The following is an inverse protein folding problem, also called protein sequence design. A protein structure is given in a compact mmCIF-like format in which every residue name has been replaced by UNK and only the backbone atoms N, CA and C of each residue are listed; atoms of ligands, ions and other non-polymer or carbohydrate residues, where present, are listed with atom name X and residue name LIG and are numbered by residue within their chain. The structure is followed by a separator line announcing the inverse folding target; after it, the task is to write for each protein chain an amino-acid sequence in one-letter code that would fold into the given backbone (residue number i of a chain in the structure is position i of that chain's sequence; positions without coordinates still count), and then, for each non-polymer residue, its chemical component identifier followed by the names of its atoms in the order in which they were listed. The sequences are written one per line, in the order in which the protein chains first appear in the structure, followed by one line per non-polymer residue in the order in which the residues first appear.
data_IF_959527291087
#
_entry.id   IF_959527291087
#
_cell.length_a   1.000
_cell.length_b   1.000
_cell.length_c   1.000
_cell.angle_alpha   90.00
_cell.angle_beta   90.00
_cell.angle_gamma   90.00
#
_symmetry.space_group_name_H-M   'P 1'
#
loop_
_entity.id
_entity.type
_entity.pdbx_description
1 polymer ?
#
# COMPACT_ATOMS: atom_id res chain seq x y z
N UNK A 1 44.18 6.59 -47.28
CA UNK A 1 44.15 6.59 -46.47
C UNK A 1 42.65 6.27 -45.84
N UNK A 2 42.73 5.40 -44.61
CA UNK A 2 41.32 4.74 -43.79
C UNK A 2 40.45 5.38 -43.48
N UNK A 3 39.45 4.99 -43.53
CA UNK A 3 38.21 5.68 -42.73
C UNK A 3 38.38 5.03 -41.55
N UNK A 4 38.09 5.82 -40.12
CA UNK A 4 37.84 5.46 -38.91
C UNK A 4 35.92 5.44 -38.93
N UNK A 5 35.54 4.13 -38.38
CA UNK A 5 34.67 3.22 -38.23
C UNK A 5 34.32 3.15 -36.49
N UNK A 6 33.79 3.52 -35.85
CA UNK A 6 34.02 3.63 -34.41
C UNK A 6 32.83 2.54 -34.00
N UNK A 7 33.27 1.03 -33.59
CA UNK A 7 32.45 -0.24 -33.10
C UNK A 7 32.23 0.32 -31.72
N UNK A 8 30.93 0.24 -31.36
CA UNK A 8 30.44 0.58 -29.98
C UNK A 8 29.83 -1.03 -29.78
N UNK A 9 30.80 -1.50 -28.58
CA UNK A 9 30.91 -2.83 -28.00
C UNK A 9 29.79 -3.02 -26.88
N UNK A 10 28.56 -3.65 -26.61
CA UNK A 10 27.50 -3.47 -25.73
C UNK A 10 28.18 -4.85 -25.27
N UNK A 11 28.31 -4.25 -23.92
CA UNK A 11 28.37 -6.05 -23.03
C UNK A 11 27.53 -6.52 -22.30
N UNK A 12 26.97 -7.06 -23.16
CA UNK A 12 25.48 -8.14 -22.12
C UNK A 12 25.45 -8.77 -21.31
N UNK A 13 25.24 -7.82 -19.64
CA UNK A 13 25.63 -8.93 -19.07
C UNK A 13 24.25 -10.01 -18.16
N UNK A 14 24.57 -10.95 -18.53
CA UNK A 14 23.69 -12.05 -18.65
C UNK A 14 23.52 -12.34 -16.69
N UNK A 15 21.86 -12.00 -16.16
CA UNK A 15 22.14 -12.56 -14.66
C UNK A 15 21.11 -13.91 -14.96
N UNK A 16 22.04 -14.87 -14.95
CA UNK A 16 21.56 -15.88 -14.64
C UNK A 16 20.96 -16.59 -13.08
N UNK A 17 19.63 -16.59 -13.42
CA UNK A 17 19.07 -16.91 -11.58
C UNK A 17 19.17 -18.45 -11.77
N UNK A 18 19.90 -19.23 -11.17
CA UNK A 18 19.82 -20.27 -10.45
C UNK A 18 18.59 -20.64 -9.79
N UNK A 19 17.77 -21.68 -10.40
CA UNK A 19 16.80 -21.86 -9.44
C UNK A 19 17.66 -23.86 -8.75
N UNK A 20 18.05 -23.16 -7.16
CA UNK A 20 18.52 -23.97 -6.65
C UNK A 20 17.45 -25.61 -5.78
N UNK A 21 17.62 -26.45 -6.66
CA UNK A 21 16.60 -27.56 -6.37
C UNK A 21 17.67 -27.88 -5.08
N UNK A 22 17.12 -28.42 -3.80
CA UNK A 22 18.15 -29.30 -2.80
C UNK A 22 16.85 -30.06 -2.44
N UNK A 23 16.75 -31.59 -2.45
CA UNK A 23 16.33 -32.06 -2.17
C UNK A 23 16.87 -32.39 -0.41
N UNK A 24 16.13 -32.41 0.59
CA UNK A 24 16.82 -33.32 1.57
C UNK A 24 15.49 -33.68 2.04
N UNK A 25 15.81 -35.58 1.85
CA UNK A 25 14.61 -36.28 2.90
C UNK A 25 15.10 -36.61 4.55
N UNK A 26 14.20 -36.10 5.54
CA UNK A 26 14.26 -36.64 6.64
C UNK A 26 13.36 -36.00 7.50
N UNK A 27 12.01 -36.73 7.56
CA UNK A 27 11.58 -37.94 8.31
C UNK A 27 11.43 -37.35 10.46
N UNK A 28 10.45 -37.53 10.72
CA UNK A 28 10.09 -37.89 12.12
C UNK A 28 9.08 -36.67 12.56
N UNK A 29 7.85 -37.30 12.14
CA UNK A 29 6.67 -36.81 13.25
C UNK A 29 6.89 -36.97 14.65
N UNK A 30 5.83 -37.11 15.76
CA UNK A 30 5.37 -35.90 16.54
C UNK A 30 5.48 -36.12 18.06
N UNK A 31 5.88 -34.58 18.85
CA UNK A 31 5.70 -35.18 20.36
C UNK A 31 4.74 -33.75 21.07
N UNK A 32 3.70 -34.76 21.90
CA UNK A 32 2.91 -33.79 22.19
C UNK A 32 3.48 -33.04 23.79
N UNK A 33 3.05 -31.76 23.84
CA UNK A 33 2.76 -31.10 25.41
C UNK A 33 1.98 -30.17 25.00
N UNK A 34 0.48 -30.38 25.77
CA UNK A 34 -0.47 -29.04 26.61
C UNK A 34 0.17 -28.66 28.10
N UNK A 35 0.41 -27.60 28.24
CA UNK A 35 0.33 -27.35 29.45
C UNK A 35 -1.15 -26.43 29.14
N UNK A 36 -1.56 -26.28 30.47
CA UNK A 36 -2.89 -25.58 30.42
C UNK A 36 -2.37 -24.76 32.12
N UNK A 37 -2.47 -23.37 32.09
CA UNK A 37 -3.05 -23.22 33.86
C UNK A 37 -3.83 -21.88 33.95
N UNK A 38 -4.14 -21.90 34.56
CA UNK A 38 -5.42 -21.31 35.16
C UNK A 38 -5.08 -19.85 35.44
N UNK A 39 -5.78 -19.23 35.80
CA UNK A 39 -6.84 -18.27 36.76
C UNK A 39 -6.35 -17.74 38.06
N UNK A 40 -6.78 -16.21 38.04
CA UNK A 40 -7.88 -15.69 38.37
C UNK A 40 -7.51 -14.40 38.96
N UNK A 41 -8.05 -13.71 38.91
CA UNK A 41 -8.68 -12.54 39.84
C UNK A 41 -9.07 -11.12 39.68
N UNK A 42 -10.41 -11.27 39.80
CA UNK A 42 -11.44 -9.82 40.23
C UNK A 42 -11.23 -9.29 41.20
N UNK A 43 -11.47 -7.48 41.39
CA UNK A 43 -11.67 -6.72 42.10
C UNK A 43 -12.02 -5.74 42.01
N UNK A 44 -13.39 -5.60 41.89
CA UNK A 44 -14.02 -4.03 41.80
C UNK A 44 -14.27 -3.47 43.16
N UNK A 45 -13.53 -2.48 43.19
CA UNK A 45 -14.46 -1.51 44.10
C UNK A 45 -15.16 -0.36 43.99
N UNK A 46 -16.44 -0.08 44.01
CA UNK A 46 -17.28 0.91 44.88
C UNK A 46 -16.84 1.84 45.82
N UNK A 47 -16.72 2.76 45.35
CA UNK A 47 -17.30 3.99 46.98
C UNK A 47 -18.29 4.69 47.00
N UNK A 48 -19.44 4.88 47.87
CA UNK A 48 -20.48 5.59 47.62
C UNK A 48 -20.38 7.54 47.94
N UNK A 49 -20.69 8.24 47.73
CA UNK A 49 -21.54 9.45 48.04
C UNK A 49 -20.73 10.54 48.15
N UNK A 50 -21.42 11.79 48.77
CA UNK A 50 -22.94 11.78 48.88
C UNK A 50 -23.99 13.12 48.33
N UNK A 51 -25.40 13.10 48.46
CA UNK A 51 -26.43 13.69 48.19
C UNK A 51 -26.22 15.40 48.35
N UNK A 52 -26.61 16.26 47.25
CA UNK A 52 -27.25 17.48 47.80
C UNK A 52 -28.39 17.60 46.84
N UNK A 53 -28.95 17.72 47.60
CA UNK A 53 -30.75 18.33 46.93
C UNK A 53 -30.79 19.50 47.07
N UNK A 54 -31.42 20.44 45.58
CA UNK A 54 -31.96 21.68 45.87
C UNK A 54 -32.97 21.50 45.00
N UNK A 55 -34.41 21.96 44.95
CA UNK A 55 -35.44 22.74 44.00
C UNK A 55 -35.11 24.11 43.66
N UNK A 56 -35.67 24.42 42.38
CA UNK A 56 -36.43 25.35 42.23
C UNK A 56 -37.16 25.57 40.48
N UNK A 57 -38.01 25.60 40.15
CA UNK A 57 -38.46 26.19 38.93
C UNK A 57 -38.07 27.49 38.94
N UNK A 58 -38.01 28.49 37.85
CA UNK A 58 -38.37 28.79 36.96
C UNK A 58 -38.80 29.31 35.45
N UNK A 59 -39.78 29.86 34.92
CA UNK A 59 -40.39 29.22 33.42
C UNK A 59 -40.24 30.58 32.92
N UNK A 60 -39.97 30.66 32.20
CA UNK A 60 -40.20 31.92 30.62
C UNK A 60 -39.36 32.19 29.97
N UNK A 61 -39.73 32.02 28.72
CA UNK A 61 -39.37 33.84 27.00
C UNK A 61 -38.05 33.38 26.57
N UNK A 62 -38.11 32.47 25.51
CA UNK A 62 -38.35 32.50 24.02
C UNK A 62 -37.94 34.14 23.48
N UNK A 63 -37.10 33.93 22.63
CA UNK A 63 -37.23 34.95 21.51
C UNK A 63 -35.49 35.77 21.54
N UNK A 64 -34.52 35.79 21.28
CA UNK A 64 -33.57 36.33 20.51
C UNK A 64 -32.58 35.29 19.71
N UNK A 65 -32.62 35.45 18.21
CA UNK A 65 -31.86 35.62 17.28
C UNK A 65 -30.88 33.95 17.34
N UNK A 66 -31.09 33.03 16.38
CA UNK A 66 -30.92 32.88 15.19
C UNK A 66 -29.03 33.42 14.74
N UNK A 67 -28.25 32.63 15.37
CA UNK A 67 -27.48 32.07 15.03
C UNK A 67 -26.19 30.89 15.68
N UNK A 68 -25.96 30.60 14.41
CA UNK A 68 -25.03 29.03 14.86
C UNK A 68 -25.81 27.89 14.89
N UNK A 69 -26.22 27.55 13.68
CA UNK A 69 -27.03 26.03 13.18
C UNK A 69 -26.31 25.80 11.69
N UNK A 70 -25.20 26.41 11.52
CA UNK A 70 -24.84 26.13 10.05
C UNK A 70 -23.55 24.50 10.40
N UNK A 71 -24.79 23.08 10.79
CA UNK A 71 -24.15 22.05 10.25
C UNK A 71 -24.95 21.18 9.02
N UNK A 72 -24.84 22.51 7.93
CA UNK A 72 -25.37 21.73 6.69
C UNK A 72 -25.02 20.10 6.66
N UNK A 73 -25.63 19.06 6.93
CA UNK A 73 -25.56 18.02 6.06
C UNK A 73 -25.27 18.42 4.89
N UNK A 74 -23.84 17.62 4.37
CA UNK A 74 -23.49 18.03 2.72
C UNK A 74 -24.52 16.49 1.96
N UNK A 75 -24.96 17.12 1.33
CA UNK A 75 -25.64 16.21 0.18
C UNK A 75 -24.64 14.83 -0.14
N UNK A 76 -25.61 13.76 -0.65
CA UNK A 76 -25.24 12.44 -0.52
C UNK A 76 -24.25 13.05 -2.64
N UNK A 77 -25.14 14.34 -3.37
CA UNK A 77 -24.52 14.10 -4.63
C UNK A 77 -23.22 15.25 -4.18
N UNK A 78 -23.39 16.22 -3.58
CA UNK A 78 -22.18 16.56 -3.29
C UNK A 78 -20.79 16.05 -3.05
N UNK A 79 -20.81 14.71 -2.02
CA UNK A 79 -20.28 13.42 -1.57
C UNK A 79 -19.69 12.90 -2.96
N UNK A 80 -20.54 12.41 -3.54
CA UNK A 80 -20.12 11.54 -4.89
C UNK A 80 -19.02 12.19 -5.79
N UNK A 81 -19.56 13.49 -5.89
CA UNK A 81 -19.27 14.85 -6.75
C UNK A 81 -17.45 15.09 -6.31
N UNK A 82 -17.46 15.43 -5.33
CA UNK A 82 -15.82 15.10 -4.34
C UNK A 82 -15.43 13.97 -4.51
N UNK A 83 -16.02 13.17 -4.51
CA UNK A 83 -14.90 11.34 -5.03
C UNK A 83 -14.68 11.65 -6.06
N UNK A 84 -15.14 11.84 -6.71
CA UNK A 84 -14.83 11.70 -8.25
C UNK A 84 -13.74 12.24 -8.70
N UNK A 85 -13.50 13.47 -8.27
CA UNK A 85 -12.61 14.78 -8.12
C UNK A 85 -11.02 14.25 -7.13
N UNK A 86 -11.66 13.32 -6.18
CA UNK A 86 -10.84 12.91 -5.58
C UNK A 86 -9.54 12.12 -5.67
N UNK A 87 -8.08 12.49 -6.00
CA UNK A 87 -6.87 11.40 -5.62
C UNK A 87 -7.42 10.14 -5.02
N UNK A 88 -6.39 9.07 -5.32
CA UNK A 88 -6.59 7.36 -4.40
C UNK A 88 -6.20 7.57 -2.99
N UNK A 89 -5.05 8.94 -2.98
CA UNK A 89 -4.37 9.00 -1.78
C UNK A 89 -5.19 9.04 -0.65
N UNK A 90 -6.10 9.39 -0.73
CA UNK A 90 -6.80 9.85 0.65
C UNK A 90 -7.44 8.55 1.00
N UNK A 91 -8.24 7.49 0.10
CA UNK A 91 -8.55 6.71 0.48
C UNK A 91 -7.04 5.35 0.83
N UNK A 92 -6.51 5.71 0.00
CA UNK A 92 -5.07 5.00 0.64
C UNK A 92 -4.80 4.94 1.93
N UNK A 93 -4.67 6.06 2.61
CA UNK A 93 -4.49 6.34 3.67
C UNK A 93 -5.80 6.08 4.81
N UNK A 94 -7.26 5.94 4.10
CA UNK A 94 -8.23 5.61 4.92
C UNK A 94 -8.22 4.04 4.96
N UNK A 95 -7.14 3.31 4.37
CA UNK A 95 -7.26 1.59 4.06
C UNK A 95 -6.16 1.23 5.03
N UNK A 96 -4.95 1.84 4.69
CA UNK A 96 -3.94 1.24 5.86
C UNK A 96 -4.26 1.11 7.26
N UNK A 97 -4.61 2.14 7.95
CA UNK A 97 -5.14 1.92 9.40
C UNK A 97 -5.65 0.25 9.78
N UNK A 98 -6.49 -0.09 8.40
CA UNK A 98 -7.32 -1.06 9.12
C UNK A 98 -6.08 -2.33 9.34
N UNK A 99 -4.93 -2.43 9.12
CA UNK A 99 -4.35 -3.69 9.17
C UNK A 99 -3.34 -3.14 10.32
N UNK A 100 -3.81 -2.13 11.64
CA UNK A 100 -2.91 -1.86 12.61
C UNK A 100 -3.34 -2.88 13.78
N UNK A 101 -2.98 -3.52 14.14
CA UNK A 101 -3.08 -4.55 15.58
C UNK A 101 -3.50 -6.10 15.24
N UNK A 102 -3.22 -6.40 13.81
CA UNK A 102 -3.68 -7.49 13.40
C UNK A 102 -2.33 -8.48 13.27
N UNK A 103 -2.67 -9.62 13.40
CA UNK A 103 -1.88 -10.42 13.15
C UNK A 103 -1.42 -10.77 11.31
N UNK A 104 -0.11 -10.17 10.47
CA UNK A 104 -0.12 -10.61 9.33
C UNK A 104 1.76 -10.65 8.38
N UNK A 105 2.04 -12.07 8.95
CA UNK A 105 3.31 -12.22 8.85
C UNK A 105 3.41 -12.15 7.67
N UNK A 106 4.93 -11.88 7.40
CA UNK A 106 6.18 -11.31 6.32
C UNK A 106 6.17 -12.75 5.48
N UNK A 107 5.25 -13.61 4.05
CA UNK A 107 5.47 -14.54 3.28
C UNK A 107 6.01 -14.03 2.03
N UNK A 108 6.92 -14.08 1.82
CA UNK A 108 7.45 -14.36 0.22
C UNK A 108 7.92 -15.38 0.27
N UNK A 109 7.14 -15.65 -1.17
CA UNK A 109 7.38 -17.18 -1.77
C UNK A 109 6.99 -17.02 -3.43
N UNK A 110 7.41 -18.06 -4.13
CA UNK A 110 7.22 -18.12 -5.73
C UNK A 110 6.24 -18.78 -6.13
N UNK A 111 5.62 -19.49 -5.61
CA UNK A 111 3.76 -19.61 -5.64
C UNK A 111 2.72 -19.36 -5.96
N UNK A 112 2.53 -18.30 -6.82
CA UNK A 112 1.85 -17.40 -7.37
C UNK A 112 0.99 -18.12 -8.13
N UNK A 113 0.53 -19.38 -8.12
CA UNK A 113 -1.03 -20.31 -8.40
C UNK A 113 -1.37 -20.36 -7.38
N UNK A 114 -1.08 -20.47 -6.11
CA UNK A 114 -1.88 -20.72 -4.83
C UNK A 114 -1.71 -19.69 -4.24
N UNK A 115 -0.90 -18.29 -4.01
CA UNK A 115 -0.69 -17.53 -3.09
C UNK A 115 -0.14 -16.14 -3.67
N UNK A 116 -0.94 -15.35 -3.89
CA UNK A 116 -0.14 -13.73 -4.23
C UNK A 116 0.31 -12.75 -3.71
N UNK A 117 0.73 -13.43 -2.18
CA UNK A 117 1.30 -12.37 -1.69
C UNK A 117 -0.07 -11.06 -0.20
N UNK A 118 -0.87 -11.06 -0.88
CA UNK A 118 -2.41 -10.50 -0.54
C UNK A 118 -3.09 -11.31 0.83
N UNK A 119 -3.62 -10.54 1.78
CA UNK A 119 -3.63 -11.28 3.05
C UNK A 119 -4.91 -11.78 3.10
N UNK A 120 -5.86 -11.37 2.19
CA UNK A 120 -7.41 -11.99 1.72
C UNK A 120 -7.30 -12.20 0.09
N UNK A 121 -8.42 -13.24 -0.42
CA UNK A 121 -8.35 -13.09 -1.45
C UNK A 121 -9.16 -11.66 -2.29
N UNK A 122 -8.77 -11.43 -3.77
CA UNK A 122 -8.82 -10.54 -3.82
C UNK A 122 -10.26 -10.96 -4.98
N UNK A 123 -11.63 -10.30 -5.37
CA UNK A 123 -12.70 -10.96 -6.25
C UNK A 123 -12.80 -9.33 -7.26
N UNK A 124 -12.50 -9.86 -8.02
CA UNK A 124 -12.85 -8.79 -9.32
C UNK A 124 -13.87 -9.02 -10.62
N UNK A 125 -15.10 -8.40 -10.24
CA UNK A 125 -16.31 -8.55 -11.44
C UNK A 125 -16.67 -10.62 -11.01
N UNK A 126 -16.53 -10.67 -9.75
CA UNK A 126 -17.10 -12.32 -9.95
C UNK A 126 -16.09 -12.96 -9.48
N UNK A 127 -15.14 -12.57 -9.83
CA UNK A 127 -13.47 -13.79 -10.32
C UNK A 127 -12.36 -13.52 -8.99
N UNK A 128 -11.84 -14.52 -8.57
CA UNK A 128 -10.76 -14.30 -7.93
C UNK A 128 -9.80 -14.21 -8.86
N UNK A 129 -8.67 -12.66 -8.34
CA UNK A 129 -7.73 -13.01 -9.11
C UNK A 129 -6.35 -12.57 -8.07
N UNK A 130 -6.68 -12.46 -7.11
CA UNK A 130 -5.30 -12.66 -6.16
C UNK A 130 -5.88 -13.38 -5.08
N UNK A 131 -4.96 -14.43 -4.38
CA UNK A 131 -5.05 -15.49 -3.82
C UNK A 131 -4.54 -15.08 -2.52
N UNK A 132 -4.99 -15.18 -1.38
CA UNK A 132 -4.60 -15.25 -0.03
C UNK A 132 -3.58 -16.39 -0.15
N UNK A 133 -2.85 -16.64 1.56
CA UNK A 133 -2.19 -17.84 1.95
C UNK A 133 -3.30 -18.80 2.34
N UNK A 134 -3.14 -20.14 1.53
CA UNK A 134 -4.03 -21.36 1.73
C UNK A 134 -4.30 -21.55 3.24
N UNK A 135 -3.60 -21.54 4.39
CA UNK A 135 -3.68 -21.78 5.13
C UNK A 135 -4.20 -20.74 6.85
N UNK A 136 -4.55 -19.69 6.04
CA UNK A 136 -5.74 -18.74 6.57
C UNK A 136 -4.28 -17.75 7.25
N UNK A 137 -3.14 -17.87 7.34
CA UNK A 137 -2.08 -17.03 8.24
C UNK A 137 -2.27 -15.34 7.69
N UNK A 138 -2.80 -15.04 6.85
CA UNK A 138 -3.38 -13.96 6.21
C UNK A 138 -1.66 -13.48 6.07
N UNK A 139 -0.81 -13.91 5.55
CA UNK A 139 0.62 -13.58 5.48
C UNK A 139 0.83 -13.06 3.92
N UNK A 140 1.62 -12.07 4.00
CA UNK A 140 1.73 -10.87 2.83
C UNK A 140 3.32 -10.46 2.33
N UNK A 141 3.24 -10.29 1.40
CA UNK A 141 4.61 -9.61 0.99
C UNK A 141 4.26 -8.55 0.48
N UNK A 142 5.53 -7.39 0.23
CA UNK A 142 5.34 -6.68 -0.01
C UNK A 142 4.28 -5.18 -1.77
N UNK A 143 4.71 -6.65 -2.28
CA UNK A 143 4.16 -6.23 -3.59
C UNK A 143 2.47 -6.93 -3.99
N UNK A 144 2.25 -7.70 -3.36
CA UNK A 144 0.97 -8.43 -2.85
C UNK A 144 -0.03 -7.37 -2.17
N UNK A 145 0.79 -6.99 -0.99
CA UNK A 145 -0.04 -6.41 0.27
C UNK A 145 -0.58 -4.88 -0.33
N UNK A 146 0.01 -4.42 -1.12
CA UNK A 146 0.22 -2.79 -1.84
C UNK A 146 -0.53 -2.94 -2.94
N UNK A 147 -0.86 -3.97 -3.85
CA UNK A 147 -2.11 -4.45 -5.15
C UNK A 147 -3.38 -4.89 -3.94
N UNK A 148 -3.31 -5.23 -3.02
CA UNK A 148 -4.74 -5.28 -2.19
C UNK A 148 -4.91 -3.95 -1.63
N UNK A 149 -3.94 -3.03 -1.01
CA UNK A 149 -4.36 -1.71 -0.74
C UNK A 149 -4.85 -0.96 -1.90
N UNK A 150 -4.46 -0.64 -3.22
CA UNK A 150 -4.47 -0.04 -4.04
C UNK A 150 -6.21 -0.38 -4.42
N UNK A 151 -6.27 -1.77 -4.90
CA UNK A 151 -7.61 -2.78 -4.83
C UNK A 151 -8.56 -2.16 -3.79
N UNK A 152 -8.45 -2.17 -2.48
CA UNK A 152 -9.53 -1.33 -1.38
C UNK A 152 -9.71 -0.35 -1.47
N UNK A 153 -8.49 0.60 -2.17
CA UNK A 153 -8.88 1.98 -2.16
C UNK A 153 -9.49 2.16 -3.23
N UNK A 154 -9.37 1.48 -4.04
CA UNK A 154 -10.22 1.47 -5.84
C UNK A 154 -12.03 1.78 -5.48
N UNK A 155 -12.52 0.06 -4.73
CA UNK A 155 -13.49 -0.16 -4.33
C UNK A 155 -14.27 1.22 -3.43
N UNK A 156 -13.75 1.34 -2.28
CA UNK A 156 -13.81 2.58 -0.94
C UNK A 156 -13.95 3.60 -1.80
N UNK A 157 -13.34 4.24 -2.84
CA UNK A 157 -14.09 5.71 -3.89
C UNK A 157 -15.02 5.19 -4.47
N UNK A 158 -14.98 4.30 -5.24
CA UNK A 158 -15.66 3.84 -6.20
C UNK A 158 -17.34 3.78 -5.66
N UNK A 159 -17.68 3.12 -5.09
CA UNK A 159 -18.31 3.39 -3.61
C UNK A 159 -19.28 4.33 -3.37
N UNK A 160 -17.82 5.50 -2.90
CA UNK A 160 -18.21 6.80 -2.76
C UNK A 160 -18.45 7.34 -3.43
N UNK A 161 -18.14 7.23 -4.88
CA UNK A 161 -18.15 8.03 -6.10
C UNK A 161 -19.61 7.94 -6.38
N UNK A 162 -20.62 6.70 -6.18
CA UNK A 162 -21.58 6.19 -6.66
C UNK A 162 -21.48 5.24 -7.67
N UNK A 163 -20.39 4.92 -8.02
CA UNK A 163 -20.27 3.97 -9.55
C UNK A 163 -20.17 2.50 -8.93
N UNK A 164 -19.90 1.89 -9.72
CA UNK A 164 -19.90 0.27 -9.57
C UNK A 164 -18.23 -0.09 -8.64
N UNK A 165 -18.51 -0.67 -7.73
CA UNK A 165 -17.00 -0.91 -6.61
C UNK A 165 -15.95 -1.43 -7.86
N UNK A 166 -16.18 -2.65 -8.56
CA UNK A 166 -15.48 -2.92 -9.41
C UNK A 166 -15.23 -2.28 -10.87
N UNK A 167 -15.35 -1.17 -10.68
CA UNK A 167 -15.66 -0.21 -12.24
C UNK A 167 -14.15 0.34 -11.82
N UNK A 168 -12.85 -0.18 -12.59
CA UNK A 168 -11.19 0.57 -12.40
C UNK A 168 -11.32 0.44 -14.11
N UNK A 169 -12.00 2.09 -14.53
CA UNK A 169 -12.06 2.54 -15.61
C UNK A 169 -12.30 1.56 -16.73
N UNK A 170 -13.42 0.60 -16.72
CA UNK A 170 -13.42 -0.28 -17.51
C UNK A 170 -12.74 -1.15 -17.68
N UNK A 171 -11.84 -1.67 -17.11
CA UNK A 171 -11.12 -2.71 -17.06
C UNK A 171 -11.99 -3.76 -17.44
N UNK A 172 -11.53 -4.84 -18.04
CA UNK A 172 -12.24 -6.23 -17.95
C UNK A 172 -11.57 -7.33 -16.66
N UNK A 173 -11.87 -7.95 -16.18
CA UNK A 173 -11.12 -9.32 -15.68
C UNK A 173 -10.14 -9.72 -16.52
N UNK A 174 -9.77 -9.79 -17.85
CA UNK A 174 -8.47 -9.94 -18.43
C UNK A 174 -7.29 -8.84 -18.57
N UNK A 175 -8.09 -7.52 -18.18
CA UNK A 175 -6.93 -6.29 -18.32
C UNK A 175 -7.10 -6.55 -16.49
N UNK A 176 -7.46 -6.57 -15.76
CA UNK A 176 -6.78 -6.82 -14.12
C UNK A 176 -5.95 -7.77 -14.16
N UNK A 177 -5.97 -9.16 -14.70
CA UNK A 177 -4.95 -9.76 -14.59
C UNK A 177 -3.73 -8.85 -15.47
N UNK A 178 -3.78 -8.47 -16.59
CA UNK A 178 -2.63 -7.79 -16.65
C UNK A 178 -1.84 -7.22 -15.90
N UNK A 179 -3.05 -6.11 -15.60
CA UNK A 179 -2.40 -4.80 -14.80
C UNK A 179 -1.56 -5.70 -12.87
N UNK A 180 -2.33 -6.71 -13.00
CA UNK A 180 -1.71 -7.21 -11.48
C UNK A 180 -0.42 -7.78 -11.90
N UNK A 181 -0.20 -8.86 -12.81
CA UNK A 181 1.25 -8.97 -13.57
C UNK A 181 2.15 -7.97 -13.73
N UNK A 182 1.46 -6.66 -14.62
CA UNK A 182 2.58 -5.75 -14.52
C UNK A 182 3.02 -4.79 -13.65
N UNK A 183 1.84 -5.04 -12.13
CA UNK A 183 2.41 -4.13 -10.85
C UNK A 183 2.88 -5.19 -9.84
N UNK A 184 3.02 -6.45 -10.56
CA UNK A 184 3.78 -7.50 -9.60
C UNK A 184 5.62 -6.99 -10.69
N UNK A 185 5.36 -6.93 -11.68
CA UNK A 185 6.57 -6.97 -12.65
C UNK A 185 6.82 -8.29 -13.12
N UNK A 186 5.90 -9.15 -13.24
CA UNK A 186 6.07 -10.92 -13.24
C UNK A 186 6.47 -10.96 -14.87
N UNK A 187 6.85 -10.49 -15.41
CA UNK A 187 7.46 -10.43 -17.07
C UNK A 187 8.79 -10.48 -17.07
N UNK A 188 9.58 -10.34 -16.37
CA UNK A 188 10.83 -10.70 -16.60
C UNK A 188 11.52 -9.46 -17.27
N UNK A 189 10.66 -8.69 -17.92
CA UNK A 189 11.53 -7.24 -18.42
C UNK A 189 12.44 -6.48 -17.66
N UNK A 190 13.34 -6.45 -18.12
CA UNK A 190 14.45 -5.31 -17.66
C UNK A 190 13.39 -4.07 -17.36
N UNK A 191 14.02 -3.20 -15.96
CA UNK A 191 13.70 -2.16 -15.90
C UNK A 191 13.81 -0.99 -16.37
N UNK A 192 13.20 -1.07 -17.44
CA UNK A 192 12.93 0.24 -18.70
C UNK A 192 11.90 1.07 -17.74
N UNK A 193 12.15 2.70 -17.77
CA UNK A 193 11.43 3.56 -17.63
C UNK A 193 9.72 3.14 -17.16
N UNK A 194 9.43 2.57 -16.48
CA UNK A 194 7.48 2.59 -16.46
C UNK A 194 7.22 1.37 -16.15
N UNK A 195 7.87 -0.04 -16.13
CA UNK A 195 7.25 -1.58 -16.56
C UNK A 195 6.79 -1.96 -15.12
N UNK A 196 6.73 -0.81 -14.05
CA UNK A 196 6.52 -1.68 -12.31
C UNK A 196 5.00 -1.17 -12.53
N UNK A 197 4.60 -1.09 -10.91
CA UNK A 197 3.35 -0.30 -10.83
C UNK A 197 2.75 0.93 -10.96
N UNK A 198 4.32 1.97 -11.20
CA UNK A 198 3.83 2.92 -11.64
C UNK A 198 3.19 3.05 -13.07
N UNK A 199 3.89 2.17 -14.07
CA UNK A 199 3.61 1.64 -15.27
C UNK A 199 2.13 1.23 -16.03
N UNK A 200 1.81 0.57 -14.89
CA UNK A 200 0.66 -0.50 -14.70
C UNK A 200 -0.37 0.71 -14.35
N UNK A 201 -0.24 1.57 -13.73
CA UNK A 201 -1.14 2.85 -13.32
C UNK A 201 -0.96 3.83 -15.01
N UNK A 202 -0.26 3.77 -15.23
CA UNK A 202 -0.01 4.60 -16.57
C UNK A 202 -0.86 4.05 -17.85
N UNK A 203 0.00 2.57 -17.78
CA UNK A 203 -1.06 1.80 -19.22
C UNK A 203 -2.39 1.55 -19.21
N UNK A 204 -3.15 1.61 -17.69
CA UNK A 204 -4.60 1.66 -17.81
C UNK A 204 -5.36 3.02 -17.58
N UNK A 205 -4.82 3.90 -17.78
CA UNK A 205 -5.14 5.16 -18.04
C UNK A 205 -5.53 5.48 -16.35
N UNK A 206 -5.29 5.01 -15.14
CA UNK A 206 -5.69 5.06 -14.05
C UNK A 206 -5.03 6.61 -13.50
N UNK A 207 -4.02 7.30 -14.02
CA UNK A 207 -3.05 8.11 -13.62
C UNK A 207 -1.55 8.58 -14.13
N UNK A 208 -0.83 8.37 -13.54
CA UNK A 208 0.51 9.09 -13.60
C UNK A 208 2.01 8.86 -13.36
N UNK A 209 2.99 8.57 -13.75
CA UNK A 209 3.96 8.36 -12.93
C UNK A 209 4.97 10.13 -12.40
N UNK A 210 5.08 9.81 -11.26
CA UNK A 210 5.85 11.12 -10.60
C UNK A 210 6.87 10.94 -11.10
N UNK A 211 7.93 12.26 -11.46
CA UNK A 211 8.81 12.06 -12.04
C UNK A 211 9.98 12.96 -11.40
N UNK A 212 9.38 14.15 -10.37
CA UNK A 212 10.34 14.53 -9.83
C UNK A 212 9.87 14.05 -8.18
N UNK A 213 10.67 14.09 -6.96
CA UNK A 213 10.55 13.18 -5.67
C UNK A 213 9.84 14.85 -5.18
N UNK A 214 9.44 16.12 -5.41
CA UNK A 214 8.72 16.91 -4.72
C UNK A 214 7.58 16.84 -5.20
N UNK A 215 6.62 16.26 -5.98
CA UNK A 215 5.68 15.90 -6.74
C UNK A 215 5.04 15.02 -5.92
N UNK A 216 5.78 14.27 -5.16
CA UNK A 216 4.79 12.42 -4.62
C UNK A 216 4.02 13.31 -3.20
N UNK A 217 3.30 12.52 -3.16
CA UNK A 217 2.51 13.29 -2.45
C UNK A 217 2.09 11.82 -1.02
N UNK A 218 1.88 12.03 0.00
CA UNK A 218 1.49 10.72 1.12
C UNK A 218 0.45 9.34 0.14
N UNK A 219 0.47 8.84 0.88
CA UNK A 219 -0.39 7.74 0.17
C UNK A 219 -0.04 6.77 -1.37
N UNK A 220 1.19 7.88 -2.20
CA UNK A 220 1.22 7.45 -3.30
C UNK A 220 2.14 6.24 -3.30
N UNK A 221 1.51 5.18 -4.25
CA UNK A 221 2.47 4.24 -4.92
C UNK A 221 4.06 4.12 -5.42
N UNK A 222 4.75 3.08 -3.95
CA UNK A 222 6.51 3.36 -4.83
C UNK A 222 7.08 1.75 -4.90
N UNK A 223 7.67 1.78 -6.07
CA UNK A 223 9.05 0.41 -5.89
C UNK A 223 10.01 1.12 -6.29
N UNK A 224 10.76 0.71 -5.25
CA UNK A 224 12.35 0.78 -4.99
C UNK A 224 13.26 -0.33 -5.16
N UNK A 225 14.41 0.14 -5.51
CA UNK A 225 15.53 -1.23 -5.73
C UNK A 225 16.67 -0.39 -4.61
N UNK A 226 16.84 -1.67 -4.21
CA UNK A 226 18.39 -1.22 -3.11
C UNK A 226 19.63 -2.48 -4.21
N UNK A 227 20.69 -2.58 -3.56
CA UNK A 227 22.11 -3.19 -4.13
C UNK A 227 21.47 -4.71 -4.37
N UNK A 228 20.44 -5.24 -3.60
CA UNK A 228 20.53 -6.65 -3.52
C UNK A 228 18.98 -6.91 -3.82
N UNK A 229 18.25 -6.24 -3.63
CA UNK A 229 16.56 -6.12 -3.66
C UNK A 229 15.86 -5.10 -4.05
N UNK A 230 14.73 -6.03 -4.08
CA UNK A 230 13.28 -4.67 -4.62
C UNK A 230 12.31 -4.53 -3.63
N UNK A 231 11.78 -3.70 -3.48
CA UNK A 231 10.38 -3.61 -2.65
C UNK A 231 9.66 -2.14 -3.08
N UNK A 232 7.90 -2.85 -2.52
CA UNK A 232 7.08 -1.89 -2.91
C UNK A 232 5.86 -1.24 -1.74
N UNK A 233 5.85 -0.41 -2.00
CA UNK A 233 5.50 0.17 -0.50
C UNK A 233 4.37 1.23 -0.45
N UNK A 234 3.61 1.59 0.11
CA UNK A 234 3.17 3.09 0.31
C UNK A 234 3.95 4.56 0.47
N UNK A 235 4.05 5.27 -0.12
CA UNK A 235 4.95 6.41 0.38
C UNK A 235 4.16 7.08 1.24
N UNK A 236 5.11 7.67 2.14
CA UNK A 236 4.61 8.44 3.76
C UNK A 236 4.89 9.77 3.60
N UNK A 237 6.26 9.97 3.50
CA UNK A 237 7.18 11.36 3.10
C UNK A 237 8.02 11.22 3.19
N UNK A 238 8.78 12.29 2.98
CA UNK A 238 10.59 12.45 2.50
C UNK A 238 10.92 12.65 3.77
N UNK A 239 12.05 12.10 3.95
CA UNK A 239 13.30 12.58 5.19
C UNK A 239 13.72 13.28 4.32
N UNK A 240 13.81 14.69 5.35
CA UNK A 240 14.94 15.93 4.57
C UNK A 240 15.99 15.86 5.89
N UNK A 241 17.21 16.39 5.26
CA UNK A 241 18.41 17.51 6.45
C UNK A 241 18.06 18.23 6.43
N UNK A 242 18.91 19.39 7.27
CA UNK A 242 18.99 20.57 7.76
C UNK A 242 18.55 21.71 6.61
N UNK A 243 19.21 21.56 5.76
CA UNK A 243 19.34 22.16 4.30
C UNK A 243 18.12 21.98 3.50
N UNK A 244 17.36 20.80 3.68
CA UNK A 244 15.73 20.78 3.17
C UNK A 244 16.30 19.63 1.83
N UNK A 245 17.35 19.00 1.85
CA UNK A 245 17.85 18.00 0.79
C UNK A 245 16.76 16.78 1.48
N UNK A 246 16.49 16.05 0.46
CA UNK A 246 15.56 14.72 0.33
C UNK A 246 16.79 13.35 0.51
N UNK A 247 17.09 13.19 1.72
CA UNK A 247 17.69 12.25 2.02
C UNK A 247 17.32 10.50 2.18
N UNK A 248 16.36 10.71 2.58
CA UNK A 248 15.24 8.97 2.42
C UNK A 248 13.85 9.48 2.46
N UNK A 249 13.62 7.99 2.72
CA UNK A 249 11.80 8.02 3.04
C UNK A 249 11.21 7.31 3.66
N UNK A 250 10.29 7.64 4.21
CA UNK A 250 9.06 7.63 5.55
C UNK A 250 8.22 5.56 4.35
N UNK A 251 7.95 5.37 4.05
CA UNK A 251 6.91 4.40 3.56
C UNK A 251 6.21 3.37 4.85
N UNK A 252 4.48 2.96 4.35
CA UNK A 252 4.34 1.61 4.77
C UNK A 252 4.23 0.25 3.90
N UNK A 253 4.54 -0.77 4.60
CA UNK A 253 4.47 -1.79 3.68
C UNK A 253 5.06 -3.39 4.70
N UNK A 254 5.04 -4.31 4.04
CA UNK A 254 5.26 -5.76 4.66
C UNK A 254 6.33 -6.07 4.87
N UNK A 255 7.98 -6.44 5.17
CA UNK A 255 8.67 -7.13 4.96
C UNK A 255 9.30 -7.72 6.12
N UNK A 256 10.25 -9.08 5.89
CA UNK A 256 10.86 -9.70 6.76
C UNK A 256 11.61 -8.87 7.81
N UNK A 257 11.99 -7.92 7.63
CA UNK A 257 12.98 -7.52 9.25
C UNK A 257 11.87 -5.99 9.32
N UNK A 258 10.59 -6.61 9.08
CA UNK A 258 9.50 -5.89 10.40
C UNK A 258 9.12 -6.52 10.98
N UNK A 259 8.96 -7.80 10.82
CA UNK A 259 7.77 -9.23 11.22
C UNK A 259 6.61 -8.67 10.52
N UNK A 260 6.45 -8.45 9.41
CA UNK A 260 5.06 -8.10 8.68
C UNK A 260 4.57 -6.57 8.42
N UNK A 261 3.66 -6.29 8.63
CA UNK A 261 3.14 -4.86 8.40
C UNK A 261 3.83 -3.88 9.26
N UNK A 262 4.23 -2.82 8.65
CA UNK A 262 4.44 -1.84 9.82
C UNK A 262 5.35 -0.34 8.89
N UNK A 263 5.08 0.83 9.39
CA UNK A 263 6.32 1.99 9.13
C UNK A 263 7.46 1.45 8.79
N UNK A 264 8.28 2.06 7.69
CA UNK A 264 9.87 2.42 8.09
C UNK A 264 10.27 3.36 7.32
N UNK A 265 11.12 3.62 7.80
CA UNK A 265 12.13 4.89 6.86
C UNK A 265 13.75 4.01 6.22
N UNK A 266 14.09 4.49 5.21
CA UNK A 266 14.92 4.09 3.98
C UNK A 266 15.84 4.98 3.66
N UNK A 267 17.20 5.36 3.94
CA UNK A 267 18.07 6.55 3.07
C UNK A 267 18.35 5.88 2.05
N UNK A 268 18.64 7.29 1.08
CA UNK A 268 19.62 7.16 -0.68
C UNK A 268 20.85 6.06 -0.34
N UNK A 269 21.91 5.62 -1.13
CA UNK A 269 22.74 5.40 -1.18
C UNK A 269 23.78 6.50 -1.46
N UNK A 270 23.33 7.49 -2.46
CA UNK A 270 23.95 8.85 -3.16
C UNK A 270 23.91 9.56 -2.43
N UNK A 271 23.55 9.70 -0.76
CA UNK A 271 23.71 10.91 0.26
C UNK A 271 25.53 11.21 0.65
N UNK A 272 25.31 12.39 1.03
CA UNK A 272 26.85 12.99 1.17
C UNK A 272 27.32 11.77 2.14
N UNK A 273 28.79 11.46 1.93
CA UNK A 273 29.17 10.65 3.05
C UNK A 273 29.20 11.38 4.17
N UNK A 274 28.94 10.50 5.07
CA UNK A 274 28.67 11.11 6.66
C UNK A 274 27.45 11.16 7.25
N UNK A 275 26.35 11.73 6.39
CA UNK A 275 25.03 11.71 7.01
C UNK A 275 23.95 10.42 7.29
N UNK A 276 23.69 10.47 6.34
CA UNK A 276 22.48 8.91 6.32
C UNK A 276 22.91 8.15 5.43
N UNK A 277 23.26 6.76 6.05
CA UNK A 277 23.72 5.62 5.41
C UNK A 277 22.53 5.02 4.79
N UNK A 278 22.31 4.56 3.87
CA UNK A 278 21.24 4.25 2.83
C UNK A 278 21.55 3.27 2.20
N UNK A 279 20.73 2.40 1.60
CA UNK A 279 21.35 1.26 0.72
C UNK A 279 19.88 1.21 -0.53
N UNK A 280 19.16 2.53 -0.93
CA UNK A 280 17.98 2.58 -1.44
C UNK A 280 18.54 3.14 -2.73
N UNK A 281 18.89 3.43 -3.94
CA UNK A 281 19.03 3.63 -5.67
C UNK A 281 18.06 4.31 -5.46
N UNK A 282 18.57 5.69 -5.65
CA UNK A 282 17.43 7.12 -5.87
C UNK A 282 17.02 6.75 -7.45
N UNK A 283 17.95 6.50 -8.42
CA UNK A 283 17.47 6.10 -9.31
C UNK A 283 16.56 5.28 -10.12
N UNK A 284 16.55 4.56 -9.01
CA UNK A 284 15.36 3.16 -9.23
C UNK A 284 14.34 3.04 -8.39
N UNK A 285 14.07 4.82 -7.86
CA UNK A 285 12.56 5.15 -7.19
C UNK A 285 11.74 5.24 -8.42
N UNK A 286 10.43 3.99 -8.63
CA UNK A 286 9.68 4.79 -9.16
C UNK A 286 8.51 5.03 -8.34
N UNK A 287 7.60 5.99 -8.80
CA UNK A 287 5.82 6.52 -7.76
C UNK A 287 5.08 6.64 -8.94
N UNK A 288 3.94 6.05 -8.49
CA UNK A 288 2.73 6.01 -9.29
C UNK A 288 1.79 6.35 -8.70
N UNK A 289 0.77 7.52 -9.20
CA UNK A 289 -0.44 7.88 -8.63
C UNK A 289 -1.68 7.49 -9.16
N UNK A 290 -2.34 7.18 -8.62
CA UNK A 290 -3.96 7.22 -9.55
C UNK A 290 -4.61 8.37 -8.76
N UNK A 291 -5.00 9.03 -10.55
CA UNK A 291 -5.69 10.08 -10.26
C UNK A 291 -6.99 10.53 -9.78
N UNK A 292 -7.60 11.18 -10.15
CA UNK A 292 -9.29 11.56 -9.90
C UNK A 292 -9.74 10.93 -11.29
N UNK A 293 -11.12 10.29 -11.09
CA UNK A 293 -11.62 9.43 -11.67
C UNK A 293 -11.79 10.20 -13.45
N UNK A 294 -12.59 11.66 -12.92
CA UNK A 294 -12.52 12.73 -14.04
C UNK A 294 -11.40 12.94 -14.80
N UNK A 295 -10.15 12.42 -14.74
CA UNK A 295 -8.76 12.25 -15.25
C UNK A 295 -8.47 11.04 -15.91
N UNK A 296 -9.28 10.16 -15.75
CA UNK A 296 -9.05 9.00 -16.35
C UNK A 296 -8.96 8.74 -18.25
N UNK A 297 -8.43 8.06 -18.58
CA UNK A 297 -8.17 7.91 -20.36
C UNK A 297 -8.31 6.97 -20.63
N UNK A 298 -8.85 6.48 -22.14
CA UNK A 298 -8.68 5.55 -22.34
C UNK A 298 -7.24 4.73 -22.56
N UNK A 299 -7.55 3.39 -22.62
CA UNK A 299 -5.89 2.72 -23.11
C UNK A 299 -6.55 1.36 -24.13
#
# INVERSE_FOLDING_TARGET
MLSKTSIIKYSIVLIAITAGLFFSLSGHAPSKTMSASKSADTASVEVNGPVSKTRSSDNSNNTASATVQANAAVSKAEVQAAAVKSELNNYVLKVIPAYKGGKYPYLLNSDYNHYNGVTENIIYQGSVIAKANPDGSKSSHCVGLTYEVFFKAMEERNKEAGISPGNFNNMTINNMKDFMLTWYNAKGTPKSAGDQLAGAIVKYGLGSQIKRLEDAKEGDFIDFSRTKSGHTAVFINWLKDDKGNIVGFKYWSTQESTNGIAYKEEYFSDNPQGTFKGTVNRNQLYIGRVGPIVDYRSF
#
